data_IF_761873744679
#
_entry.id   IF_761873744679
#
_cell.length_a   1.000
_cell.length_b   1.000
_cell.length_c   1.000
_cell.angle_alpha   90.00
_cell.angle_beta   90.00
_cell.angle_gamma   90.00
#
_symmetry.space_group_name_H-M   'P 1'
#
loop_
_entity.id
_entity.type
_entity.pdbx_description
1 polymer ?
#
# COMPACT_ATOMS: atom_id res chain seq x y z
N UNK A 1 -1.06 9.56 13.52
CA UNK A 1 -1.34 8.58 12.77
C UNK A 1 -2.63 8.52 12.57
N UNK A 2 -2.57 7.44 11.29
CA UNK A 2 -4.46 7.05 10.32
C UNK A 2 -4.99 6.41 11.56
N UNK A 3 -6.03 6.73 12.23
CA UNK A 3 -7.09 5.98 12.54
C UNK A 3 -7.68 4.95 12.36
N UNK A 4 -7.42 3.54 12.87
CA UNK A 4 -8.08 2.18 12.42
C UNK A 4 -9.15 1.93 13.54
N UNK A 5 -9.80 1.11 12.94
CA UNK A 5 -10.90 0.20 14.35
C UNK A 5 -10.51 -0.90 15.04
N UNK A 6 -9.15 -1.90 14.24
CA UNK A 6 -9.11 -2.94 15.03
C UNK A 6 -7.33 -2.30 15.77
N UNK A 7 -7.17 -3.62 16.25
CA UNK A 7 -5.35 -3.29 16.50
C UNK A 7 -4.94 -3.63 15.22
N UNK A 8 -3.45 -3.40 15.07
CA UNK A 8 -2.39 -3.91 13.93
C UNK A 8 -1.41 -4.48 14.65
N UNK A 9 -0.75 -5.06 13.46
CA UNK A 9 0.79 -5.89 13.91
C UNK A 9 1.64 -5.22 13.22
N UNK A 10 2.53 -4.80 13.95
CA UNK A 10 3.69 -4.30 12.94
C UNK A 10 4.81 -4.70 12.67
N UNK A 11 5.29 -4.50 11.68
CA UNK A 11 6.93 -4.92 11.55
C UNK A 11 7.93 -5.22 12.57
N UNK A 12 8.25 -4.44 13.73
CA UNK A 12 8.80 -4.06 14.46
C UNK A 12 9.99 -3.28 14.44
N UNK A 13 10.69 -2.97 15.55
CA UNK A 13 12.23 -2.45 15.26
C UNK A 13 12.15 -0.50 15.54
N UNK A 14 12.24 -0.07 14.37
CA UNK A 14 12.03 1.48 14.24
C UNK A 14 10.42 2.01 13.49
N UNK A 15 9.89 0.50 13.12
CA UNK A 15 8.90 0.89 12.69
C UNK A 15 7.63 0.53 13.37
N UNK A 16 6.97 1.58 13.53
CA UNK A 16 6.07 1.92 15.24
C UNK A 16 4.53 1.89 14.11
N UNK A 17 4.92 1.52 12.86
CA UNK A 17 3.28 1.81 12.69
C UNK A 17 2.22 0.42 11.40
N UNK A 18 1.97 0.33 11.06
CA UNK A 18 1.70 -0.71 9.89
C UNK A 18 2.28 -0.07 8.54
N UNK A 19 2.41 -1.43 7.90
CA UNK A 19 3.07 -0.56 6.15
C UNK A 19 1.78 -2.07 5.85
N UNK A 20 1.63 -1.29 4.44
CA UNK A 20 0.89 -2.13 3.80
C UNK A 20 1.01 -3.51 3.40
N UNK A 21 1.82 -3.57 2.47
CA UNK A 21 2.81 -4.85 1.68
C UNK A 21 3.64 -5.62 2.72
N UNK A 22 4.08 -4.95 3.83
CA UNK A 22 4.44 -6.20 5.01
C UNK A 22 3.30 -6.96 5.99
N UNK A 23 2.19 -5.93 5.82
CA UNK A 23 1.10 -7.19 6.65
C UNK A 23 0.76 -8.27 5.51
N UNK A 24 1.38 -8.53 4.43
CA UNK A 24 0.52 -9.19 3.64
C UNK A 24 1.46 -10.59 4.07
N UNK A 25 2.81 -10.74 4.77
CA UNK A 25 3.45 -11.79 5.73
C UNK A 25 3.20 -12.09 6.55
N UNK A 26 2.91 -10.39 7.26
CA UNK A 26 2.52 -10.61 8.41
C UNK A 26 0.62 -11.70 8.81
N UNK A 27 0.13 -10.84 8.09
CA UNK A 27 -1.12 -12.18 7.76
C UNK A 27 -0.95 -13.89 7.48
N UNK A 28 -0.38 -13.89 6.36
CA UNK A 28 0.42 -15.73 6.17
C UNK A 28 0.73 -16.17 7.13
N UNK A 29 1.48 -15.99 8.17
CA UNK A 29 2.02 -15.94 9.48
C UNK A 29 1.39 -15.89 10.81
N UNK A 30 -0.03 -15.14 10.63
CA UNK A 30 -1.02 -15.30 11.39
C UNK A 30 -1.80 -16.54 11.24
N UNK A 31 -2.25 -16.28 9.92
CA UNK A 31 -3.29 -17.84 9.39
C UNK A 31 -2.34 -18.96 9.87
N UNK A 32 -0.97 -19.16 9.61
CA UNK A 32 -0.73 -20.34 9.59
C UNK A 32 -0.68 -21.00 11.14
N UNK A 33 -0.42 -20.01 11.69
CA UNK A 33 0.00 -19.62 13.63
C UNK A 33 -1.93 -19.90 14.00
N UNK A 34 -2.78 -20.03 13.36
CA UNK A 34 -4.46 -20.40 14.06
C UNK A 34 -4.94 -19.19 14.39
N UNK A 35 -4.23 -18.01 14.35
CA UNK A 35 -4.62 -16.56 14.87
C UNK A 35 -5.68 -15.80 13.99
N UNK A 36 -6.65 -16.51 13.34
CA UNK A 36 -7.90 -16.27 12.50
C UNK A 36 -8.41 -14.60 12.55
N UNK A 37 -8.86 -14.62 14.54
CA UNK A 37 -9.50 -12.94 14.40
C UNK A 37 -8.26 -12.03 14.14
N UNK A 38 -6.98 -12.10 14.43
CA UNK A 38 -6.41 -10.61 14.46
C UNK A 38 -5.93 -10.78 12.43
N UNK A 39 -6.22 -12.00 11.59
CA UNK A 39 -5.68 -11.64 10.59
C UNK A 39 -6.84 -11.40 9.97
N UNK A 40 -8.51 -11.24 10.51
CA UNK A 40 -9.02 -10.42 9.86
C UNK A 40 -9.27 -9.11 10.09
N UNK A 41 -8.82 -8.92 11.59
CA UNK A 41 -8.74 -7.41 12.21
C UNK A 41 -7.36 -6.25 11.19
N UNK A 42 -6.88 -6.86 10.90
CA UNK A 42 -6.01 -6.12 9.99
C UNK A 42 -6.60 -5.99 8.48
N UNK A 43 -7.18 -7.20 8.26
CA UNK A 43 -7.16 -6.95 6.40
C UNK A 43 -8.88 -5.98 6.54
N UNK A 44 -9.94 -6.10 7.64
CA UNK A 44 -11.06 -4.97 8.03
C UNK A 44 -10.44 -3.61 8.33
N UNK A 45 -9.50 -3.27 8.71
CA UNK A 45 -8.91 -2.25 9.02
C UNK A 45 -8.51 -1.63 7.37
N UNK A 46 -7.89 -2.44 6.63
CA UNK A 46 -7.44 -1.66 5.28
C UNK A 46 -8.48 -2.16 4.25
N UNK A 47 -10.18 -2.75 4.21
CA UNK A 47 -10.84 -2.54 3.74
C UNK A 47 -11.92 -1.42 3.55
N UNK A 48 -11.62 -0.70 4.75
CA UNK A 48 -12.05 0.61 5.32
C UNK A 48 -11.89 1.82 4.28
N UNK A 49 -10.96 1.44 3.48
CA UNK A 49 -10.32 2.89 2.76
C UNK A 49 -10.55 2.82 1.43
N UNK A 50 -10.79 3.50 0.75
CA UNK A 50 -10.95 3.45 -1.00
C UNK A 50 -9.47 2.73 -1.67
N UNK A 51 -8.78 3.64 -1.06
CA UNK A 51 -7.39 2.88 -0.91
C UNK A 51 -6.26 2.54 -0.28
N UNK A 52 -5.67 1.16 0.07
CA UNK A 52 -5.03 1.30 1.30
C UNK A 52 -3.59 2.19 1.11
N UNK A 53 -3.77 3.53 2.43
CA UNK A 53 -2.05 3.72 2.08
C UNK A 53 -0.70 3.15 2.29
N UNK A 54 0.38 3.56 1.92
CA UNK A 54 1.67 2.80 2.43
C UNK A 54 1.88 1.93 3.95
N UNK A 55 1.59 3.44 4.72
CA UNK A 55 1.41 2.92 5.89
C UNK A 55 0.61 3.88 6.98
N UNK A 56 0.56 3.75 8.41
CA UNK A 56 -0.47 4.58 9.37
C UNK A 56 -0.25 5.63 9.64
N UNK A 57 0.48 6.45 8.97
CA UNK A 57 0.99 7.78 9.33
C UNK A 57 0.58 8.88 8.30
N UNK A 58 -0.55 9.87 8.58
CA UNK A 58 -1.25 11.05 7.74
C UNK A 58 -0.42 11.30 6.08
N UNK A 59 0.88 11.43 6.18
CA UNK A 59 1.93 11.53 5.40
C UNK A 59 1.86 10.71 3.79
N UNK A 60 1.55 9.48 4.45
CA UNK A 60 0.85 8.31 3.55
C UNK A 60 -0.39 8.49 2.88
N UNK A 61 -1.20 9.09 3.23
CA UNK A 61 -2.66 9.23 2.51
C UNK A 61 -2.33 9.93 1.13
N UNK A 62 -1.85 10.21 0.55
CA UNK A 62 -0.98 10.26 -0.72
C UNK A 62 -0.04 9.07 -1.52
N UNK A 63 -0.13 8.54 -0.86
CA UNK A 63 1.08 6.90 -1.52
C UNK A 63 0.50 5.75 -1.09
N UNK A 64 0.31 4.77 -2.02
CA UNK A 64 0.08 3.10 -1.36
C UNK A 64 1.33 2.49 -1.87
N UNK A 65 1.43 0.97 -1.75
CA UNK A 65 2.29 0.05 -1.96
C UNK A 65 2.05 -0.83 -3.09
N UNK A 66 2.56 -1.70 -3.44
CA UNK A 66 1.96 -2.87 -3.94
C UNK A 66 0.49 -3.80 -3.97
N UNK A 67 -0.35 -3.24 -4.54
CA UNK A 67 -2.13 -4.14 -3.64
C UNK A 67 -2.05 -5.48 -3.59
N UNK A 68 -1.49 -5.78 -2.01
CA UNK A 68 -1.61 -7.20 -1.72
C UNK A 68 -3.41 -7.10 -0.43
N UNK A 69 -4.19 -6.34 -0.89
CA UNK A 69 -5.48 -6.81 0.10
C UNK A 69 -6.46 -7.54 -0.58
N UNK A 70 -6.31 -7.77 -1.48
CA UNK A 70 -6.65 -8.67 -2.89
C UNK A 70 -6.42 -10.43 -2.42
N UNK A 71 -5.29 -10.32 -2.50
CA UNK A 71 -4.23 -11.78 -1.79
C UNK A 71 -4.62 -11.81 -0.35
N UNK A 72 -4.46 -10.96 0.59
CA UNK A 72 -4.61 -11.30 2.14
C UNK A 72 -6.39 -11.83 1.94
N UNK A 73 -7.21 -10.96 1.25
CA UNK A 73 -8.69 -11.46 1.46
C UNK A 73 -8.71 -12.77 1.04
N UNK A 74 -8.11 -13.32 0.07
CA UNK A 74 -8.16 -14.47 -0.68
C UNK A 74 -7.38 -15.73 0.24
N UNK A 75 -6.80 -15.68 1.06
CA UNK A 75 -5.74 -16.40 1.90
C UNK A 75 -6.11 -16.37 3.04
N UNK A 76 -6.90 -15.32 3.76
CA UNK A 76 -8.53 -15.79 4.57
C UNK A 76 -9.53 -16.25 4.09
N UNK A 77 -10.16 -16.12 3.08
CA UNK A 77 -11.16 -17.07 1.89
C UNK A 77 -10.54 -18.41 2.30
N UNK A 78 -9.70 -18.49 1.49
CA UNK A 78 -9.04 -20.10 1.72
C UNK A 78 -9.09 -21.09 3.42
N UNK A 79 -8.38 -20.14 3.97
CA UNK A 79 -8.50 -20.79 5.78
C UNK A 79 -9.96 -20.63 6.22
N UNK A 80 -10.90 -19.68 6.28
CA UNK A 80 -11.90 -19.84 6.90
C UNK A 80 -13.53 -19.83 5.70
N UNK A 81 -13.11 -19.73 4.81
CA UNK A 81 -14.12 -20.08 3.41
C UNK A 81 -15.45 -18.81 4.43
N UNK A 82 -15.13 -18.04 4.93
CA UNK A 82 -15.93 -16.99 5.28
C UNK A 82 -15.81 -15.77 3.88
N UNK A 83 -16.44 -14.96 3.59
CA UNK A 83 -16.77 -14.27 2.20
C UNK A 83 -17.46 -12.67 3.19
N UNK A 84 -17.40 -12.01 4.61
CA UNK A 84 -17.52 -11.01 5.21
C UNK A 84 -17.12 -9.92 5.21
N UNK A 85 -15.71 -9.97 3.99
CA UNK A 85 -14.36 -8.95 3.83
C UNK A 85 -14.61 -8.43 2.60
N UNK A 86 -15.38 -8.87 1.45
CA UNK A 86 -15.46 -8.66 0.32
C UNK A 86 -16.64 -7.29 -0.09
N UNK A 87 -15.90 -6.41 0.22
CA UNK A 87 -15.88 -4.82 -0.03
C UNK A 87 -15.99 -4.35 -1.10
N UNK A 88 -16.81 -3.67 -2.26
CA UNK A 88 -16.72 -2.89 -3.41
C UNK A 88 -15.37 -2.44 -3.62
N UNK A 89 -15.04 -2.42 -4.71
CA UNK A 89 -13.89 -1.28 -6.21
C UNK A 89 -13.16 -0.51 -5.46
N UNK A 90 -11.95 -1.05 -5.14
CA UNK A 90 -10.59 -0.48 -5.55
C UNK A 90 -10.25 0.24 -6.70
N UNK A 91 -9.63 1.60 -6.30
CA UNK A 91 -9.57 2.01 -7.78
C UNK A 91 -8.18 2.27 -7.40
N UNK A 92 -7.44 1.52 -9.26
CA UNK A 92 -6.14 2.00 -9.06
C UNK A 92 -6.06 2.13 -9.96
N UNK A 93 -5.10 3.24 -10.34
CA UNK A 93 -4.45 4.43 -11.32
C UNK A 93 -4.11 3.84 -12.16
N UNK A 94 -4.16 3.74 -13.56
CA UNK A 94 -4.16 3.30 -15.27
C UNK A 94 -3.86 4.47 -15.73
N UNK A 95 -2.95 3.86 -16.63
CA UNK A 95 -2.56 4.53 -17.76
C UNK A 95 -3.05 4.02 -19.44
N UNK A 96 -3.20 4.50 -20.42
CA UNK A 96 -2.79 4.00 -21.89
C UNK A 96 -1.16 4.16 -22.71
N UNK A 97 -0.83 2.79 -22.74
CA UNK A 97 0.66 3.09 -23.09
C UNK A 97 0.14 1.37 -24.65
N UNK A 98 0.51 2.03 -25.68
CA UNK A 98 0.60 1.46 -27.15
C UNK A 98 -0.93 0.28 -26.93
N UNK A 99 -2.21 1.20 -26.77
CA UNK A 99 -3.26 0.26 -26.69
C UNK A 99 -3.59 -0.27 -25.48
N UNK A 100 -2.68 -0.82 -24.52
CA UNK A 100 -2.79 -1.50 -23.16
C UNK A 100 -2.89 -0.43 -22.36
N UNK A 101 -3.99 -0.82 -21.03
CA UNK A 101 -4.37 -0.69 -20.11
C UNK A 101 -3.17 -0.43 -19.18
N UNK A 102 -2.36 -0.03 -18.75
CA UNK A 102 -1.59 -0.50 -17.77
C UNK A 102 -1.15 0.26 -16.09
N UNK A 103 -0.67 -0.23 -14.94
CA UNK A 103 -1.07 0.03 -13.76
C UNK A 103 -0.07 1.18 -13.62
N UNK A 104 0.29 2.00 -13.04
CA UNK A 104 0.79 2.93 -12.38
C UNK A 104 0.88 3.33 -10.96
N UNK A 105 2.39 3.45 -10.36
CA UNK A 105 2.46 4.21 -9.24
C UNK A 105 2.92 5.43 -9.36
N UNK A 106 2.23 6.11 -9.01
CA UNK A 106 2.44 7.64 -8.96
C UNK A 106 1.77 8.38 -7.24
N UNK A 107 2.70 9.11 -7.08
CA UNK A 107 2.02 9.88 -6.12
C UNK A 107 1.75 11.30 -6.91
N UNK A 108 0.53 12.17 -6.16
CA UNK A 108 0.43 13.88 -6.08
C UNK A 108 1.13 14.02 -5.36
N UNK A 109 2.01 14.11 -4.69
CA UNK A 109 3.19 15.28 -4.07
C UNK A 109 4.12 15.44 -4.65
N UNK A 110 4.12 17.02 -5.15
CA UNK A 110 5.55 17.34 -5.96
C UNK A 110 6.49 18.09 -5.18
N UNK A 111 6.06 17.68 -3.58
CA UNK A 111 7.15 18.17 -2.66
C UNK A 111 7.70 17.32 -1.53
N UNK A 112 9.29 17.34 -1.12
CA UNK A 112 10.29 16.74 -0.16
C UNK A 112 9.07 15.43 0.60
N UNK A 113 9.07 14.12 0.63
CA UNK A 113 9.02 13.18 1.72
C UNK A 113 9.15 13.77 3.02
N UNK A 114 7.85 14.02 3.96
CA UNK A 114 8.79 14.51 5.27
C UNK A 114 9.18 13.70 6.32
N UNK A 115 9.62 12.15 5.75
CA UNK A 115 9.69 10.71 6.64
C UNK A 115 11.34 11.34 6.14
N UNK A 116 11.96 11.48 4.81
CA UNK A 116 12.90 11.60 4.36
C UNK A 116 13.27 12.98 3.62
N UNK A 117 12.56 13.80 4.28
CA UNK A 117 12.67 15.63 3.90
C UNK A 117 14.72 16.04 3.66
N UNK A 118 15.28 15.62 4.78
CA UNK A 118 17.03 16.29 4.01
C UNK A 118 17.14 15.68 2.97
N UNK A 119 17.17 14.24 2.85
CA UNK A 119 17.54 13.58 1.70
C UNK A 119 17.14 13.83 0.22
N UNK A 120 15.76 13.88 0.20
CA UNK A 120 14.92 14.55 -0.94
C UNK A 120 15.66 15.85 -0.99
N UNK A 121 15.93 16.49 -0.18
CA UNK A 121 15.92 18.22 -0.65
C UNK A 121 17.79 17.90 -1.27
N UNK A 122 18.47 17.35 -0.76
CA UNK A 122 19.85 17.22 -1.10
C UNK A 122 19.68 16.78 -2.37
N UNK A 123 19.49 15.28 -2.66
CA UNK A 123 18.78 14.68 -4.32
C UNK A 123 18.40 15.39 -4.91
N UNK A 124 17.42 16.38 -5.10
CA UNK A 124 16.66 17.87 -5.36
C UNK A 124 17.98 18.63 -5.99
N UNK A 125 19.44 18.80 -5.49
CA UNK A 125 20.15 19.98 -5.84
C UNK A 125 20.73 19.17 -7.37
N UNK A 126 21.34 18.19 -7.40
CA UNK A 126 21.58 17.44 -8.53
C UNK A 126 20.24 17.86 -9.71
N UNK A 127 19.48 18.19 -9.78
CA UNK A 127 18.14 18.46 -10.51
C UNK A 127 17.88 20.04 -10.97
N UNK A 128 17.80 20.47 -12.56
CA UNK A 128 16.97 21.85 -12.42
C UNK A 128 16.37 22.02 -12.22
N UNK A 129 16.24 23.53 -11.00
CA UNK A 129 15.18 24.03 -10.35
C UNK A 129 13.95 24.03 -10.82
N UNK A 130 14.11 24.20 -12.41
CA UNK A 130 12.21 23.76 -13.44
C UNK A 130 11.83 22.37 -12.72
N UNK A 131 12.25 21.68 -12.68
CA UNK A 131 12.44 20.08 -12.84
C UNK A 131 11.89 19.52 -11.81
N UNK A 132 12.46 20.13 -10.09
CA UNK A 132 12.54 19.60 -8.99
C UNK A 132 11.16 19.15 -8.19
N UNK A 133 10.13 19.48 -8.98
CA UNK A 133 8.78 19.71 -8.42
C UNK A 133 8.09 18.01 -9.30
N UNK A 134 8.92 18.19 -10.32
CA UNK A 134 8.73 16.85 -11.10
C UNK A 134 9.41 15.60 -10.67
N UNK A 135 10.89 16.06 -10.03
CA UNK A 135 11.44 14.98 -9.40
C UNK A 135 10.63 14.11 -7.67
N UNK A 136 9.92 15.03 -7.32
CA UNK A 136 9.19 14.68 -5.98
C UNK A 136 8.02 13.87 -6.03
N UNK A 137 7.50 13.37 -7.33
CA UNK A 137 6.18 12.72 -8.21
C UNK A 137 7.51 11.29 -8.19
N UNK A 138 6.85 10.40 -7.42
CA UNK A 138 7.59 8.98 -7.28
C UNK A 138 6.93 8.31 -8.52
N UNK A 139 7.74 7.82 -9.88
CA UNK A 139 7.17 7.38 -10.78
C UNK A 139 7.67 6.22 -11.01
N UNK A 140 6.93 4.79 -11.34
CA UNK A 140 6.99 3.15 -11.09
C UNK A 140 6.02 2.77 -12.18
N UNK A 141 6.29 2.10 -13.34
CA UNK A 141 5.49 1.04 -14.29
C UNK A 141 5.25 -0.04 -13.26
N UNK A 142 4.08 -0.69 -13.15
CA UNK A 142 4.01 -2.36 -12.99
C UNK A 142 3.39 -2.64 -14.35
N UNK A 143 4.15 -3.51 -14.96
CA UNK A 143 3.72 -4.58 -15.85
C UNK A 143 2.43 -5.25 -15.05
N UNK A 144 0.95 -5.39 -15.90
CA UNK A 144 -0.04 -6.16 -14.99
C UNK A 144 1.03 -7.83 -15.29
N UNK A 145 1.43 -8.39 -14.27
CA UNK A 145 1.12 -9.93 -14.03
C UNK A 145 0.31 -10.37 -14.84
N UNK A 146 0.47 -11.66 -15.40
CA UNK A 146 -0.58 -12.16 -16.25
C UNK A 146 -0.81 -13.06 -14.66
N UNK A 147 -2.33 -12.77 -14.78
CA UNK A 147 -3.21 -14.05 -13.63
C UNK A 147 -2.78 -15.64 -14.49
N UNK A 148 -2.19 -16.01 -14.24
CA UNK A 148 -2.43 -17.21 -14.11
C UNK A 148 -3.36 -17.91 -13.29
N UNK A 149 -4.74 -18.16 -13.85
CA UNK A 149 -5.65 -19.13 -12.90
C UNK A 149 -5.86 -20.47 -13.93
#
# INVERSE_FOLDING_TARGET
MIRVQHAFIVPGGRFIEYYYWDAYWIIKGLLISGLLENAWMMIDNFAQFGFVPNGGRIYYLRRSQPPFLIPMAYEYFEATKNRSFIKEKYEFRSIVVNNHTVYVYRTRSNVPRPESYGIDILNSLSVEPSKRQQFFQVFFFIFPLPLLL
#
